data_IF_272906539139
#
_entry.id   IF_272906539139
#
_cell.length_a   1.000
_cell.length_b   1.000
_cell.length_c   1.000
_cell.angle_alpha   90.00
_cell.angle_beta   90.00
_cell.angle_gamma   90.00
#
_symmetry.space_group_name_H-M   'P 1'
#
loop_
_entity.id
_entity.type
_entity.pdbx_description
1 polymer ?
#
# COMPACT_ATOMS: atom_id res chain seq x y z
N UNK A 1 -11.29 -3.15 -7.65
CA UNK A 1 -11.32 -3.80 -6.62
C UNK A 1 -10.12 -3.30 -5.56
N UNK A 2 -11.17 -2.66 -4.16
CA UNK A 2 -10.33 -1.91 -3.43
C UNK A 2 -9.53 -2.80 -2.89
N UNK A 3 -8.68 -2.66 -2.76
CA UNK A 3 -7.11 -3.64 -2.04
C UNK A 3 -6.59 -2.93 -0.89
N UNK A 4 -6.81 -1.41 -0.60
CA UNK A 4 -6.83 -0.64 0.39
C UNK A 4 -7.70 -1.15 1.79
N UNK A 5 -9.12 -0.90 1.44
CA UNK A 5 -9.82 -1.11 1.88
C UNK A 5 -10.16 -2.45 2.41
N UNK A 6 -9.96 -3.37 1.67
CA UNK A 6 -10.23 -4.74 1.87
C UNK A 6 -8.99 -5.30 3.30
N UNK A 7 -7.79 -4.69 3.18
CA UNK A 7 -6.72 -4.83 4.33
C UNK A 7 -7.22 -4.09 5.41
N UNK A 8 -8.15 -2.93 5.52
CA UNK A 8 -8.29 -2.45 6.51
C UNK A 8 -9.64 -2.84 7.27
N UNK A 9 -10.34 -3.55 6.70
CA UNK A 9 -11.54 -4.45 7.28
C UNK A 9 -10.78 -5.85 7.97
N UNK A 10 -10.33 -6.12 7.42
CA UNK A 10 -9.10 -7.11 8.10
C UNK A 10 -8.48 -6.76 9.25
N UNK A 11 -7.41 -5.72 9.19
CA UNK A 11 -7.36 -4.80 10.59
C UNK A 11 -8.10 -4.72 12.08
N UNK A 12 -9.61 -4.20 10.96
CA UNK A 12 -10.56 -4.09 12.26
C UNK A 12 -11.31 -5.26 12.22
N UNK A 13 -11.22 -6.22 11.77
CA UNK A 13 -11.63 -7.82 12.27
C UNK A 13 -10.54 -8.33 12.94
N UNK A 14 -9.24 -7.68 13.01
CA UNK A 14 -7.98 -8.31 14.32
C UNK A 14 -8.19 -7.60 15.14
N UNK A 15 -8.85 -6.32 15.22
CA UNK A 15 -9.06 -5.91 16.84
C UNK A 15 -8.15 -4.29 16.73
N UNK A 16 -8.11 -3.96 15.42
CA UNK A 16 -6.91 -2.61 15.26
C UNK A 16 -7.80 -1.67 15.37
N UNK A 17 -7.68 -0.67 16.10
CA UNK A 17 -8.78 0.76 16.17
C UNK A 17 -8.19 1.39 15.08
N UNK A 18 -9.94 1.84 14.38
CA UNK A 18 -9.95 2.84 12.95
C UNK A 18 -8.92 4.30 13.20
N UNK A 19 -8.77 4.31 14.48
CA UNK A 19 -8.12 5.42 14.50
C UNK A 19 -6.17 5.57 14.42
N UNK A 20 -5.92 3.96 14.32
CA UNK A 20 -4.74 3.58 14.59
C UNK A 20 -4.02 2.87 13.45
N UNK A 21 -5.41 3.29 11.72
CA UNK A 21 -4.73 2.71 10.33
C UNK A 21 -5.05 3.97 10.09
N UNK A 22 -3.40 4.46 9.43
CA UNK A 22 -3.81 5.31 7.99
C UNK A 22 -3.42 4.69 6.53
N UNK A 23 -4.59 5.33 5.66
CA UNK A 23 -3.81 4.67 4.56
C UNK A 23 -3.40 5.72 3.61
N UNK A 24 -2.41 5.80 2.53
CA UNK A 24 -1.73 6.53 1.78
C UNK A 24 -3.29 6.55 0.35
N UNK A 25 -2.82 7.58 -0.39
CA UNK A 25 -4.21 7.62 -1.09
C UNK A 25 -4.00 7.68 -2.43
N UNK A 26 -2.06 7.81 -2.58
CA UNK A 26 -1.62 7.24 -3.95
C UNK A 26 -1.71 5.66 -4.81
N UNK A 27 -2.14 5.91 -6.13
CA UNK A 27 -2.49 4.48 -6.68
C UNK A 27 -1.12 4.44 -7.78
N UNK A 28 -0.37 3.33 -7.04
CA UNK A 28 0.60 2.55 -8.10
C UNK A 28 0.34 2.96 -9.52
N UNK A 29 -0.58 2.37 -10.12
CA UNK A 29 -0.93 2.26 -11.78
C UNK A 29 -1.53 3.80 -11.98
N UNK A 30 -1.65 4.69 -11.15
CA UNK A 30 -2.65 6.31 -11.15
C UNK A 30 -0.72 6.65 -11.47
N UNK A 31 0.14 6.68 -11.01
CA UNK A 31 1.47 7.66 -10.12
C UNK A 31 2.19 6.62 -11.03
N UNK A 32 2.47 5.97 -12.32
CA UNK A 32 3.77 5.64 -12.69
C UNK A 32 4.95 6.36 -13.24
N UNK A 33 4.45 8.32 -12.94
CA UNK A 33 5.79 9.05 -12.80
C UNK A 33 6.12 9.33 -11.31
N UNK A 34 5.90 8.15 -10.15
CA UNK A 34 6.43 8.63 -8.82
C UNK A 34 6.54 7.01 -8.54
N UNK A 35 5.83 6.03 -9.02
CA UNK A 35 5.47 4.67 -8.13
C UNK A 35 6.09 3.61 -9.40
N UNK A 36 6.46 2.16 -9.19
CA UNK A 36 6.68 1.54 -10.12
C UNK A 36 5.33 0.78 -10.20
N UNK A 37 4.61 0.05 -11.07
CA UNK A 37 3.71 -0.40 -11.24
C UNK A 37 3.30 -1.91 -12.27
N UNK A 38 3.46 -3.08 -11.46
CA UNK A 38 3.75 -4.12 -11.90
C UNK A 38 2.28 -4.44 -13.20
N UNK A 39 1.02 -3.96 -13.00
CA UNK A 39 0.28 -4.09 -13.52
C UNK A 39 0.20 -2.82 -14.92
N UNK A 40 0.64 -2.23 -14.43
CA UNK A 40 0.14 -0.60 -15.60
C UNK A 40 1.05 -0.83 -16.54
N UNK A 41 2.48 -0.97 -16.05
CA UNK A 41 3.65 -1.32 -16.69
C UNK A 41 4.04 -3.04 -17.40
N UNK A 42 3.01 -3.98 -17.89
CA UNK A 42 3.49 -5.03 -18.30
C UNK A 42 3.95 -5.65 -17.75
N UNK A 43 4.45 -6.05 -16.54
CA UNK A 43 5.28 -7.17 -16.09
C UNK A 43 6.75 -6.37 -15.98
N UNK A 44 7.50 -5.52 -16.85
CA UNK A 44 9.20 -5.19 -16.74
C UNK A 44 8.76 -3.88 -15.90
N UNK A 45 8.66 -3.90 -14.98
CA UNK A 45 9.06 -2.57 -14.26
C UNK A 45 10.03 -2.89 -12.77
N UNK A 46 10.34 -1.51 -11.77
CA UNK A 46 11.42 -1.60 -10.85
C UNK A 46 10.17 -2.36 -9.67
N UNK A 47 11.08 -2.54 -8.56
CA UNK A 47 10.56 -2.69 -7.18
C UNK A 47 10.63 -1.67 -5.97
N UNK A 48 9.63 -1.19 -5.25
CA UNK A 48 9.40 -0.17 -4.55
C UNK A 48 9.57 -1.18 -3.03
N UNK A 49 10.29 -0.46 -1.93
CA UNK A 49 10.46 -1.30 -0.68
C UNK A 49 9.98 -0.02 0.23
N UNK A 50 9.46 -0.91 1.26
CA UNK A 50 8.65 -0.16 2.55
C UNK A 50 9.37 -0.88 4.24
N UNK A 51 10.00 0.02 4.50
CA UNK A 51 10.95 -0.31 5.73
C UNK A 51 10.16 0.16 6.47
N UNK A 52 10.28 -0.56 8.15
CA UNK A 52 10.41 0.01 9.66
C UNK A 52 11.03 -0.78 10.24
N UNK A 53 11.44 0.27 10.95
CA UNK A 53 12.29 -0.35 12.26
C UNK A 53 12.53 0.88 13.73
N UNK A 54 13.50 0.35 14.56
CA UNK A 54 13.19 1.21 15.76
C UNK A 54 14.84 1.15 15.50
N UNK A 55 15.37 2.39 16.02
CA UNK A 55 16.67 2.91 16.50
C UNK A 55 17.16 2.39 17.63
N UNK A 56 18.32 1.99 18.00
CA UNK A 56 18.80 1.78 19.25
C UNK A 56 18.64 2.61 20.19
#
# INVERSE_FOLDING_TARGET
LDLVEANRRQLSAAGVPANHVAAYQLCTGCRTDLLFSHRAEQGRTGRMMAVAGLRP
#
